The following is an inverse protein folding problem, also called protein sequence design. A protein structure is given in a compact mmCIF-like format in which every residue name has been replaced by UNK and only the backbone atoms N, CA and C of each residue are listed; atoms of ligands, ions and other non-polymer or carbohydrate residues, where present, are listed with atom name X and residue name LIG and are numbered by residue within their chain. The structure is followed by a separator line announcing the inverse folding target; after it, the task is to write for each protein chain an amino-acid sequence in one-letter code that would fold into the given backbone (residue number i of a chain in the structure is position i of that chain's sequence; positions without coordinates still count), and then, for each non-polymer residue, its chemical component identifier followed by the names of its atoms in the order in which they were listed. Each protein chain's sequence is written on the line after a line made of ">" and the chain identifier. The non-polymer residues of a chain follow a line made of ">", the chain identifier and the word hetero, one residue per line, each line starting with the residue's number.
data_IF_789680598752
#
_entry.id   IF_789680598752
#
_cell.length_a   1.000
_cell.length_b   1.000
_cell.length_c   1.000
_cell.angle_alpha   90.00
_cell.angle_beta   90.00
_cell.angle_gamma   90.00
#
_symmetry.space_group_name_H-M   'P 1'
#
loop_
_entity.id
_entity.type
_entity.pdbx_description
1 polymer ?
#
# COMPACT_ATOMS: atom_id res chain seq x y z
N UNK A 1 -41.56 4.73 -28.73
CA UNK A 1 -40.19 4.71 -27.97
C UNK A 1 -39.98 4.90 -27.12
N UNK A 2 -40.84 4.50 -25.52
CA UNK A 2 -40.74 4.56 -24.30
C UNK A 2 -40.04 2.89 -23.92
N UNK A 3 -41.27 1.98 -24.47
CA UNK A 3 -40.63 0.57 -24.11
C UNK A 3 -39.28 0.17 -24.71
N UNK A 4 -38.54 0.89 -26.05
CA UNK A 4 -37.53 0.31 -26.59
C UNK A 4 -36.61 1.37 -25.68
N UNK A 5 -36.64 2.44 -25.25
CA UNK A 5 -35.82 3.06 -24.10
C UNK A 5 -35.56 1.57 -22.85
N UNK A 6 -36.67 1.53 -22.74
CA UNK A 6 -36.57 0.78 -21.69
C UNK A 6 -35.59 -0.86 -21.60
N UNK A 7 -35.63 -0.90 -22.62
CA UNK A 7 -35.25 -2.04 -23.15
C UNK A 7 -33.60 -2.43 -23.10
N UNK A 8 -33.31 -1.17 -23.58
CA UNK A 8 -31.78 -0.35 -23.89
C UNK A 8 -31.10 -0.63 -22.69
N UNK A 9 -32.09 0.28 -21.41
CA UNK A 9 -31.54 0.59 -20.02
C UNK A 9 -31.01 -0.86 -19.22
N UNK A 10 -32.29 -1.41 -19.40
CA UNK A 10 -32.30 -3.17 -18.64
C UNK A 10 -31.05 -3.48 -19.67
N UNK A 11 -31.20 -3.79 -20.83
CA UNK A 11 -29.70 -4.41 -21.32
C UNK A 11 -28.33 -3.75 -20.89
N UNK A 12 -27.80 -2.77 -20.72
CA UNK A 12 -27.07 -1.69 -20.16
C UNK A 12 -26.72 -1.97 -18.79
N UNK A 13 -27.75 -2.05 -17.72
CA UNK A 13 -27.50 -2.76 -16.49
C UNK A 13 -27.10 -4.32 -16.40
N UNK A 14 -27.56 -4.97 -17.29
CA UNK A 14 -27.43 -6.37 -17.43
C UNK A 14 -25.84 -6.72 -17.47
N UNK A 15 -25.11 -5.93 -18.71
CA UNK A 15 -23.68 -5.96 -18.88
C UNK A 15 -22.87 -4.92 -18.04
N UNK A 16 -23.98 -3.95 -17.52
CA UNK A 16 -22.58 -3.36 -16.00
C UNK A 16 -22.76 -4.22 -14.89
N UNK A 17 -23.70 -5.36 -14.42
CA UNK A 17 -23.96 -6.53 -13.45
C UNK A 17 -22.83 -7.70 -13.52
N UNK A 18 -22.76 -7.87 -15.51
CA UNK A 18 -21.64 -8.63 -15.80
C UNK A 18 -20.25 -8.46 -15.74
N UNK A 19 -19.97 -7.44 -16.10
CA UNK A 19 -18.92 -6.77 -15.90
C UNK A 19 -18.13 -6.72 -14.20
N UNK A 20 -18.84 -5.72 -13.51
CA UNK A 20 -19.08 -5.78 -12.37
C UNK A 20 -18.69 -6.92 -11.66
N UNK A 21 -19.15 -8.26 -11.87
CA UNK A 21 -19.41 -9.59 -11.37
C UNK A 21 -17.74 -10.04 -11.74
N UNK A 22 -17.34 -10.05 -13.24
CA UNK A 22 -16.17 -10.56 -13.51
C UNK A 22 -15.27 -9.80 -12.76
N UNK A 23 -14.88 -8.84 -13.10
CA UNK A 23 -13.99 -7.88 -12.03
C UNK A 23 -14.00 -8.18 -10.52
N UNK A 24 -15.64 -8.21 -9.78
CA UNK A 24 -15.66 -9.03 -8.37
C UNK A 24 -14.58 -10.35 -8.13
N UNK A 25 -15.28 -11.40 -8.72
CA UNK A 25 -15.00 -12.36 -8.67
C UNK A 25 -13.34 -12.74 -8.80
N UNK A 26 -13.01 -11.88 -9.80
CA UNK A 26 -11.25 -11.85 -10.22
C UNK A 26 -10.33 -11.04 -8.88
N UNK A 27 -11.46 -9.93 -8.13
CA UNK A 27 -10.65 -9.60 -7.12
C UNK A 27 -10.21 -10.14 -5.89
N UNK A 28 -11.72 -11.39 -5.33
CA UNK A 28 -11.56 -12.68 -4.99
C UNK A 28 -10.64 -13.72 -5.05
N UNK A 29 -10.05 -13.87 -6.35
CA UNK A 29 -9.25 -14.97 -6.72
C UNK A 29 -7.90 -14.60 -6.82
N UNK A 30 -7.61 -13.29 -6.62
CA UNK A 30 -6.17 -12.58 -6.44
C UNK A 30 -5.40 -12.93 -8.21
N UNK A 31 -6.57 -13.23 -8.67
CA UNK A 31 -6.34 -13.80 -9.79
C UNK A 31 -6.42 -12.58 -11.33
N UNK A 32 -7.19 -11.81 -11.37
CA UNK A 32 -7.72 -10.95 -12.84
C UNK A 32 -6.46 -9.60 -12.54
N UNK A 33 -5.69 -9.76 -13.61
CA UNK A 33 -4.92 -8.86 -14.30
C UNK A 33 -5.35 -8.26 -15.06
N UNK A 34 -6.15 -6.67 -15.05
CA UNK A 34 -6.91 -6.13 -16.37
C UNK A 34 -5.73 -5.23 -16.59
N UNK A 35 -5.46 -5.27 -18.04
CA UNK A 35 -4.22 -4.38 -18.41
C UNK A 35 -2.50 -4.41 -17.63
N UNK A 36 -2.67 -5.58 -16.92
CA UNK A 36 -1.20 -5.56 -16.25
C UNK A 36 -1.73 -5.25 -14.35
N UNK A 37 -2.88 -4.51 -14.59
CA UNK A 37 -2.89 -4.24 -13.06
C UNK A 37 -3.99 -5.26 -11.87
N UNK A 38 -3.96 -5.54 -11.05
CA UNK A 38 -4.46 -6.14 -9.54
C UNK A 38 -4.52 -6.09 -8.72
N UNK A 39 -5.51 -6.46 -8.09
CA UNK A 39 -6.19 -5.79 -6.69
C UNK A 39 -5.37 -7.17 -5.64
N UNK A 40 -4.75 -7.41 -5.14
CA UNK A 40 -4.18 -8.68 -4.15
C UNK A 40 -3.87 -8.14 -2.63
N UNK A 41 -4.56 -9.19 -1.77
CA UNK A 41 -4.86 -9.23 -0.47
C UNK A 41 -3.45 -9.61 0.23
N UNK A 42 -2.90 -8.81 1.71
CA UNK A 42 -1.83 -9.09 1.83
C UNK A 42 -2.28 -10.25 2.83
N UNK A 43 -1.56 -11.50 2.92
CA UNK A 43 -1.43 -12.23 3.94
C UNK A 43 -0.82 -12.53 4.83
N UNK A 44 0.58 -12.13 5.16
CA UNK A 44 1.39 -12.30 5.83
C UNK A 44 1.95 -10.81 6.13
N UNK A 45 2.32 -10.53 7.63
CA UNK A 45 2.72 -9.65 8.56
C UNK A 45 4.12 -8.77 8.02
N UNK A 46 4.86 -9.81 7.01
CA UNK A 46 6.26 -9.80 6.64
C UNK A 46 6.35 -8.13 6.38
N UNK A 47 5.60 -6.97 5.97
CA UNK A 47 5.94 -5.61 5.32
C UNK A 47 4.76 -4.58 6.53
N UNK A 48 4.62 -5.29 7.38
CA UNK A 48 3.97 -4.23 8.36
C UNK A 48 5.32 -2.71 9.12
N UNK A 49 6.05 -3.05 8.80
CA UNK A 49 7.13 -2.40 9.07
C UNK A 49 7.03 -0.76 8.11
N UNK A 50 6.58 -1.23 6.83
CA UNK A 50 6.56 -0.27 5.73
C UNK A 50 4.63 0.01 5.57
N UNK A 51 3.57 0.30 6.72
CA UNK A 51 2.56 -0.04 7.13
C UNK A 51 2.13 -0.24 5.94
N UNK A 52 2.46 -2.12 5.92
CA UNK A 52 1.38 -3.04 5.27
C UNK A 52 1.13 -4.24 5.86
N UNK A 53 -0.39 -4.05 6.47
CA UNK A 53 -0.69 -5.16 7.26
C UNK A 53 -1.23 -5.93 6.55
N UNK A 54 -1.64 -7.19 7.32
CA UNK A 54 -2.51 -8.64 7.05
C UNK A 54 -3.65 -8.14 6.90
N UNK A 55 -4.37 -8.29 6.01
CA UNK A 55 -5.75 -7.93 5.44
C UNK A 55 -6.07 -6.37 4.59
N UNK A 56 -4.95 -6.00 4.46
CA UNK A 56 -4.58 -4.71 3.50
C UNK A 56 -5.20 -5.05 1.74
N UNK A 57 -5.79 -4.30 1.19
CA UNK A 57 -5.63 -4.63 -0.27
C UNK A 57 -4.84 -3.83 -1.17
N UNK A 58 -3.89 -4.38 -1.54
CA UNK A 58 -2.78 -3.03 -2.63
C UNK A 58 -3.33 -3.52 -3.88
N UNK A 59 -2.40 -2.68 -4.85
CA UNK A 59 -2.57 -2.29 -6.08
C UNK A 59 -1.72 -2.65 -6.53
N UNK A 60 -1.29 -3.48 -7.67
CA UNK A 60 0.26 -4.10 -8.32
C UNK A 60 -0.50 -4.15 -9.68
N UNK A 61 0.74 -3.60 -10.33
CA UNK A 61 0.92 -3.74 -11.48
C UNK A 61 2.39 -4.50 -12.38
N UNK A 62 1.98 -5.86 -12.76
CA UNK A 62 3.05 -6.13 -14.10
C UNK A 62 3.63 -5.28 -14.73
N UNK A 63 4.48 -5.57 -14.94
CA UNK A 63 5.86 -4.57 -15.65
C UNK A 63 6.46 -5.26 -16.40
N UNK A 64 7.43 -5.11 -17.49
CA UNK A 64 8.09 -6.17 -18.20
C UNK A 64 9.72 -6.21 -17.60
N UNK A 65 10.20 -5.24 -16.86
CA UNK A 65 11.07 -5.55 -16.03
C UNK A 65 10.82 -4.52 -14.48
N UNK A 66 11.32 -5.37 -13.47
CA UNK A 66 11.37 -4.98 -11.95
C UNK A 66 11.97 -4.52 -11.52
N UNK A 67 12.31 -3.45 -10.83
CA UNK A 67 13.78 -2.91 -10.16
C UNK A 67 14.26 -3.54 -8.87
N UNK A 68 15.43 -3.12 -8.28
CA UNK A 68 15.60 -2.90 -7.02
C UNK A 68 15.18 -1.96 -6.39
N UNK A 69 14.34 -2.26 -5.16
CA UNK A 69 13.94 -0.87 -4.27
C UNK A 69 11.94 -1.13 -4.67
N UNK A 70 11.97 -2.53 -5.14
CA UNK A 70 10.61 -2.53 -5.64
C UNK A 70 9.83 -3.29 -4.88
N UNK A 71 8.81 -2.80 -3.97
CA UNK A 71 7.93 -3.88 -3.37
C UNK A 71 7.15 -4.90 -4.14
N UNK A 72 7.41 -5.99 -4.46
CA UNK A 72 7.00 -6.97 -5.51
C UNK A 72 6.26 -8.23 -4.76
N UNK A 73 5.24 -8.33 -5.87
CA UNK A 73 4.37 -9.75 -5.05
C UNK A 73 4.27 -10.42 -6.15
N UNK A 74 4.81 -11.60 -5.49
CA UNK A 74 5.37 -12.99 -5.99
C UNK A 74 4.30 -14.39 -5.33
N UNK A 75 4.39 -14.98 -6.19
CA UNK A 75 4.01 -16.58 -5.70
C UNK A 75 4.94 -17.07 -5.17
N UNK A 76 4.45 -17.81 -3.95
CA UNK A 76 5.43 -18.97 -3.36
C UNK A 76 4.68 -19.61 -1.92
N UNK A 77 5.44 -20.88 -2.24
CA UNK A 77 3.98 -22.22 -1.85
C UNK A 77 3.06 -22.11 -1.72
N UNK A 78 2.46 -21.56 -3.11
CA UNK A 78 0.67 -21.41 -3.65
C UNK A 78 0.27 -20.24 -2.72
N UNK A 79 0.92 -19.22 -2.07
CA UNK A 79 0.47 -18.18 -1.74
C UNK A 79 1.28 -17.22 -2.19
N UNK A 80 0.44 -15.55 -2.52
CA UNK A 80 1.00 -14.51 -2.63
C UNK A 80 1.54 -13.55 -1.24
N UNK A 81 2.85 -13.25 -1.42
CA UNK A 81 4.29 -12.91 -0.77
C UNK A 81 4.01 -11.72 -1.05
N UNK A 82 4.70 -10.17 -0.64
CA UNK A 82 4.65 -8.77 -0.45
C UNK A 82 6.04 -8.42 0.07
N UNK A 83 6.90 -8.39 -0.57
CA UNK A 83 8.54 -8.05 -0.31
C UNK A 83 9.08 -7.30 -0.88
N UNK A 84 10.12 -6.12 0.14
CA UNK A 84 11.07 -5.42 -0.91
C UNK A 84 12.03 -6.13 -1.60
N UNK A 85 12.22 -6.07 -3.35
CA UNK A 85 13.12 -6.56 -4.19
C UNK A 85 14.76 -5.43 -3.40
N UNK A 86 15.38 -6.60 -2.81
CA UNK A 86 16.81 -5.76 -2.02
C UNK A 86 18.22 -6.18 -3.03
N UNK A 87 18.03 -6.74 -4.21
CA UNK A 87 19.27 -7.26 -4.77
C UNK A 87 18.56 -7.90 -5.97
N UNK A 88 19.28 -7.86 -6.97
CA UNK A 88 18.83 -8.08 -8.48
C UNK A 88 20.41 -9.52 -8.81
N UNK A 89 19.86 -10.62 -8.61
CA UNK A 89 20.73 -11.79 -9.17
C UNK A 89 19.90 -11.90 -10.68
N UNK A 90 20.86 -12.57 -11.32
CA UNK A 90 20.50 -13.28 -12.55
C UNK A 90 19.38 -14.54 -13.07
N UNK A 91 18.86 -14.91 -12.19
CA UNK A 91 17.65 -15.69 -12.38
C UNK A 91 16.15 -14.62 -11.27
N UNK A 92 16.38 -14.10 -10.37
CA UNK A 92 15.63 -13.32 -10.26
C UNK A 92 15.64 -12.25 -9.25
N UNK A 93 15.25 -11.85 -8.08
CA UNK A 93 15.18 -11.17 -6.86
C UNK A 93 15.84 -11.61 -5.76
N UNK A 94 16.45 -11.67 -4.80
CA UNK A 94 16.49 -11.93 -3.57
C UNK A 94 15.40 -10.46 -2.80
N UNK A 95 14.95 -11.09 -2.06
CA UNK A 95 13.78 -10.39 -1.25
C UNK A 95 13.92 -10.44 0.39
N UNK A 96 13.35 -9.26 0.70
CA UNK A 96 13.21 -9.50 2.27
C UNK A 96 11.88 -8.26 2.76
N UNK A 97 10.97 -9.40 3.46
CA UNK A 97 9.89 -8.51 4.13
C UNK A 97 10.43 -7.12 5.31
N UNK A 98 10.27 -6.27 5.37
CA UNK A 98 10.36 -4.80 5.61
C UNK A 98 10.40 -5.38 6.89
N UNK A 99 9.18 -6.18 7.76
CA UNK A 99 9.51 -6.08 9.21
C UNK A 99 10.44 -7.56 9.61
N UNK A 100 11.01 -8.36 8.74
CA UNK A 100 11.91 -9.42 8.78
C UNK A 100 13.63 -9.09 9.07
N UNK A 101 14.18 -9.59 10.35
CA UNK A 101 15.53 -9.37 10.68
C UNK A 101 16.69 -9.60 9.50
N UNK A 102 16.22 -10.52 8.71
CA UNK A 102 17.16 -10.94 7.71
C UNK A 102 16.22 -11.40 6.57
N UNK A 103 17.28 -10.63 5.29
CA UNK A 103 16.65 -11.18 3.68
C UNK A 103 16.53 -12.72 3.70
N UNK A 104 15.18 -12.98 3.03
CA UNK A 104 14.82 -14.25 2.45
C UNK A 104 15.94 -15.40 1.97
N UNK A 105 16.14 -16.44 2.70
CA UNK A 105 17.09 -17.39 2.06
C UNK A 105 17.32 -17.71 0.89
N UNK A 106 15.49 -17.70 0.01
CA UNK A 106 15.91 -18.27 -1.52
C UNK A 106 15.57 -17.27 -2.42
N UNK A 107 16.00 -17.47 -3.76
CA UNK A 107 15.61 -16.68 -4.96
C UNK A 107 14.26 -16.37 -5.49
N UNK A 108 13.50 -15.31 -5.63
CA UNK A 108 11.94 -14.80 -6.39
C UNK A 108 12.22 -14.66 -7.60
N UNK A 109 12.34 -15.64 -8.53
CA UNK A 109 12.42 -15.89 -9.88
C UNK A 109 11.69 -15.02 -10.63
N UNK A 110 12.07 -14.09 -11.85
CA UNK A 110 11.43 -13.71 -12.58
C UNK A 110 9.64 -14.13 -12.75
N UNK A 111 9.73 -15.28 -13.47
CA UNK A 111 8.61 -16.29 -13.43
C UNK A 111 7.53 -15.92 -12.25
N UNK A 112 7.93 -16.25 -11.13
CA UNK A 112 6.97 -16.06 -9.92
C UNK A 112 6.36 -14.76 -9.65
N UNK A 113 7.02 -13.46 -10.18
CA UNK A 113 6.74 -12.23 -9.65
C UNK A 113 5.22 -12.59 -10.19
N UNK A 114 4.22 -11.40 -9.57
CA UNK A 114 3.32 -11.31 -10.52
C UNK A 114 2.89 -9.96 -10.54
N UNK A 115 3.52 -8.91 -10.23
CA UNK A 115 3.68 -7.77 -10.33
C UNK A 115 3.98 -6.57 -9.07
N UNK A 116 4.76 -5.76 -9.36
CA UNK A 116 4.99 -4.66 -8.51
C UNK A 116 4.17 -3.43 -7.76
N UNK A 117 4.24 -3.84 -6.31
CA UNK A 117 3.03 -2.30 -5.94
C UNK A 117 3.45 -0.79 -6.44
N UNK A 118 2.16 -0.70 -6.93
CA UNK A 118 2.46 0.86 -7.65
C UNK A 118 1.35 1.89 -6.96
N UNK A 119 0.65 1.76 -5.83
CA UNK A 119 0.28 2.22 -4.83
C UNK A 119 0.29 1.66 -3.15
N UNK A 120 1.16 2.52 -2.21
CA UNK A 120 0.51 2.58 -0.66
C UNK A 120 -0.64 2.44 -0.33
N UNK A 121 -1.43 3.05 -1.16
CA UNK A 121 -3.26 3.09 -0.21
C UNK A 121 -3.87 1.78 -0.47
N UNK A 122 -4.36 1.14 0.42
CA UNK A 122 -5.29 0.35 1.07
C UNK A 122 -6.55 0.73 0.08
N UNK A 123 -6.99 -0.56 -1.14
CA UNK A 123 -8.30 -0.87 -1.45
C UNK A 123 -9.41 -1.31 -0.88
N UNK A 124 -9.12 -1.19 0.57
CA UNK A 124 -10.20 -2.30 1.26
C UNK A 124 -11.56 -1.94 0.90
N UNK A 125 -11.38 -0.14 1.15
CA UNK A 125 -13.03 0.65 0.83
C UNK A 125 -13.39 0.53 -0.66
N UNK A 126 -12.33 0.01 -1.75
CA UNK A 126 -13.00 -0.18 -2.82
C UNK A 126 -13.21 -1.08 -3.24
N UNK A 127 -12.70 -2.54 -2.67
CA UNK A 127 -13.50 -3.62 -2.62
C UNK A 127 -14.96 -3.97 -2.10
N UNK A 128 -14.80 -2.69 -0.81
CA UNK A 128 -16.00 -2.96 0.10
C UNK A 128 -17.19 -2.10 -0.67
N UNK A 129 -16.82 -1.17 -1.54
CA UNK A 129 -17.80 -0.46 -2.57
C UNK A 129 -18.01 -1.41 -3.46
N UNK A 130 -17.18 -2.29 -4.40
CA UNK A 130 -17.34 -2.89 -5.57
C UNK A 130 -18.55 -4.08 -5.14
N UNK A 131 -18.54 -4.53 -3.91
CA UNK A 131 -19.09 -5.74 -3.29
C UNK A 131 -20.88 -5.10 -3.05
N UNK A 132 -21.00 -3.81 -2.65
CA UNK A 132 -22.02 -2.97 -2.82
C UNK A 132 -22.65 -3.11 -3.80
N UNK A 133 -21.74 -2.49 -4.82
CA UNK A 133 -22.43 -1.75 -6.08
C UNK A 133 -23.09 -3.32 -6.77
N UNK A 134 -22.05 -4.70 -6.74
CA UNK A 134 -22.67 -5.82 -7.51
C UNK A 134 -23.79 -6.11 -6.92
N UNK A 135 -23.90 -5.94 -5.75
CA UNK A 135 -24.93 -6.80 -4.54
C UNK A 135 -26.39 -5.42 -5.35
N UNK A 136 -26.45 -4.06 -5.67
CA UNK A 136 -27.36 -4.08 -5.59
C UNK A 136 -27.68 -3.33 -6.76
N UNK A 137 -26.90 -4.55 -8.08
CA UNK A 137 -27.45 -4.50 -9.60
C UNK A 137 -28.39 -5.84 -9.12
N UNK A 138 -27.87 -6.72 -8.42
CA UNK A 138 -28.49 -7.72 -8.35
C UNK A 138 -29.77 -7.87 -7.88
N UNK A 139 -29.97 -6.66 -7.01
CA UNK A 139 -31.01 -6.97 -6.21
C UNK A 139 -32.02 -6.05 -7.14
N UNK A 140 -31.58 -5.17 -7.90
CA UNK A 140 -32.22 -4.77 -9.00
C UNK A 140 -32.87 -5.39 -10.17
N UNK A 141 -32.37 -6.55 -10.79
CA UNK A 141 -31.96 -7.48 -11.55
C UNK A 141 -33.65 -8.29 -10.89
N UNK A 142 -33.55 -8.62 -9.96
CA UNK A 142 -34.60 -9.62 -9.20
C UNK A 142 -35.67 -8.56 -8.81
N UNK A 143 -35.95 -7.75 -9.00
CA UNK A 143 -37.13 -6.73 -9.01
C UNK A 143 -37.42 -6.53 -9.81
N UNK A 144 -36.87 -6.31 -11.00
CA UNK A 144 -37.24 -6.05 -12.58
C UNK A 144 -37.51 -7.75 -12.91
N UNK A 145 -37.03 -8.92 -12.68
CA UNK A 145 -37.69 -10.78 -12.91
C UNK A 145 -39.13 -10.51 -12.39
N UNK A 146 -39.31 -9.83 -11.19
CA UNK A 146 -40.26 -10.47 -10.66
C UNK A 146 -41.78 -9.65 -10.69
N UNK A 147 -40.98 -8.53 -11.54
CA UNK A 147 -42.29 -7.30 -11.89
C UNK A 147 -42.78 -7.64 -13.25
N UNK A 148 -41.59 -8.46 -13.88
CA UNK A 148 -41.43 -8.61 -15.18
C UNK A 148 -42.79 -10.30 -15.16
N UNK A 149 -42.30 -11.26 -14.61
CA UNK A 149 -43.46 -12.19 -13.96
C UNK A 149 -44.72 -11.41 -13.49
N UNK A 150 -44.89 -10.77 -12.72
CA UNK A 150 -46.47 -10.27 -12.24
C UNK A 150 -47.05 -9.86 -13.67
N UNK A 151 -46.36 -9.20 -14.37
CA UNK A 151 -47.15 -8.53 -15.52
C UNK A 151 -47.23 -9.30 -16.91
N UNK A 152 -46.77 -10.57 -16.83
CA UNK A 152 -47.03 -11.62 -17.68
C UNK A 152 -47.68 -12.30 -16.99
N UNK A 153 -48.28 -12.30 -15.97
CA UNK A 153 -49.27 -13.33 -15.32
C UNK A 153 -50.58 -12.24 -15.43
N UNK A 154 -50.65 -11.15 -14.87
CA UNK A 154 -51.62 -10.40 -15.76
C UNK A 154 -51.97 -10.37 -17.27
N UNK A 155 -51.21 -10.07 -17.98
CA UNK A 155 -51.75 -9.99 -19.18
C UNK A 155 -51.95 -11.07 -19.72
N UNK A 156 -51.53 -12.31 -19.78
CA UNK A 156 -51.40 -13.63 -20.52
C UNK A 156 -52.15 -14.97 -19.22
N UNK A 157 -52.06 -14.96 -18.17
CA UNK A 157 -53.40 -15.55 -17.62
C UNK A 157 -54.44 -14.49 -17.04
N UNK A 158 -55.57 -15.28 -17.62
CA UNK A 158 -56.65 -14.52 -16.89
C UNK A 158 -57.01 -15.38 -15.80
N UNK A 159 -56.22 -15.75 -15.21
CA UNK A 159 -56.91 -16.08 -13.47
C UNK A 159 -56.42 -15.43 -12.29
N UNK A 160 -56.99 -14.35 -11.89
CA UNK A 160 -57.01 -13.98 -10.54
C UNK A 160 -57.14 -15.25 -9.38
N UNK A 161 -55.94 -15.05 -8.80
CA UNK A 161 -55.65 -15.00 -7.62
C UNK A 161 -54.20 -14.78 -7.06
N UNK A 162 -54.10 -13.41 -6.59
CA UNK A 162 -53.23 -12.64 -5.73
C UNK A 162 -52.99 -13.71 -4.62
N UNK A 163 -52.39 -14.95 -4.36
CA UNK A 163 -52.14 -15.28 -2.96
C UNK A 163 -51.03 -14.76 -2.08
N UNK A 164 -51.53 -14.10 -0.91
CA UNK A 164 -51.44 -12.83 -0.40
C UNK A 164 -49.69 -12.84 0.05
N UNK A 165 -48.82 -14.07 -0.23
CA UNK A 165 -47.34 -14.46 0.24
C UNK A 165 -46.44 -13.58 -0.61
N UNK A 166 -47.11 -13.30 -2.31
CA UNK A 166 -45.90 -12.63 -3.35
C UNK A 166 -45.41 -11.40 -3.07
N UNK A 167 -46.66 -10.76 -3.03
CA UNK A 167 -46.12 -9.49 -2.54
C UNK A 167 -45.54 -8.93 -1.25
N UNK A 168 -46.02 -9.80 -0.06
CA UNK A 168 -45.56 -9.61 1.12
C UNK A 168 -43.52 -9.66 0.89
N UNK A 169 -43.52 -10.54 0.40
CA UNK A 169 -41.87 -10.98 -0.18
C UNK A 169 -41.16 -9.80 -0.86
N UNK A 170 -41.67 -9.10 -1.52
CA UNK A 170 -41.23 -7.83 -2.22
C UNK A 170 -41.31 -6.55 -1.41
N UNK A 171 -42.39 -6.93 -0.09
CA UNK A 171 -42.47 -5.27 0.34
C UNK A 171 -41.19 -5.55 1.88
N UNK A 172 -41.11 -7.35 2.36
CA UNK A 172 -39.62 -7.48 3.27
C UNK A 172 -38.43 -7.27 2.39
N UNK A 173 -38.34 -7.72 1.33
CA UNK A 173 -37.07 -7.25 0.44
C UNK A 173 -36.46 -5.86 0.72
N UNK A 174 -37.84 -4.90 0.03
CA UNK A 174 -37.95 -3.23 0.12
C UNK A 174 -37.07 -2.65 2.06
N UNK A 175 -37.55 -3.13 2.87
CA UNK A 175 -37.61 -3.08 4.10
C UNK A 175 -36.07 -3.86 4.91
N UNK A 176 -35.51 -4.05 4.00
CA UNK A 176 -33.79 -5.01 4.28
C UNK A 176 -33.13 -4.49 3.64
N UNK A 177 -33.49 -3.38 2.51
CA UNK A 177 -32.70 -2.50 2.07
C UNK A 177 -31.79 -1.46 2.88
N UNK A 178 -32.97 -0.44 3.59
CA UNK A 178 -32.19 0.34 4.82
C UNK A 178 -31.47 -0.02 6.18
N UNK A 179 -31.90 -1.27 6.25
CA UNK A 179 -31.64 -2.14 7.58
C UNK A 179 -30.41 -2.71 7.73
N UNK A 180 -29.25 -2.46 7.25
CA UNK A 180 -27.77 -2.99 7.09
C UNK A 180 -27.43 -1.62 8.37
N UNK A 181 -27.06 -1.98 9.26
CA UNK A 181 -26.00 -0.37 10.14
C UNK A 181 -25.03 -0.56 9.84
N UNK A 182 -25.20 0.86 9.28
CA UNK A 182 -23.91 1.62 8.66
C UNK A 182 -22.74 1.39 10.33
N UNK A 183 -22.36 0.62 10.75
CA UNK A 183 -21.25 0.27 11.82
C UNK A 183 -20.30 1.20 10.92
N UNK A 184 -20.29 2.67 11.33
CA UNK A 184 -19.29 3.54 11.40
C UNK A 184 -18.56 2.52 12.50
N UNK A 185 -17.58 2.50 12.00
CA UNK A 185 -16.17 2.68 13.18
C UNK A 185 -16.16 3.54 14.39
N UNK A 186 -16.59 3.15 15.21
CA UNK A 186 -16.59 3.83 15.89
C UNK A 186 -15.05 4.60 16.23
N UNK A 187 -14.75 6.24 15.78
CA UNK A 187 -14.01 7.12 15.88
C UNK A 187 -14.74 7.90 17.59
N UNK A 188 -14.05 7.36 18.43
CA UNK A 188 -14.27 7.77 19.41
C UNK A 188 -13.34 8.79 19.37
N UNK A 189 -13.91 10.34 19.44
CA UNK A 189 -13.16 11.03 20.48
C UNK A 189 -13.64 12.30 20.09
N UNK A 190 -15.01 12.50 21.28
CA UNK A 190 -15.27 14.09 21.95
C UNK A 190 -15.04 15.16 20.98
N UNK A 191 -16.14 16.07 20.67
CA UNK A 191 -16.14 17.45 20.23
C UNK A 191 -15.83 18.26 21.23
N UNK A 192 -15.19 19.26 21.07
CA UNK A 192 -14.81 20.61 21.18
C UNK A 192 -13.99 21.42 19.81
N UNK A 193 -14.99 22.60 19.56
CA UNK A 193 -14.53 23.44 18.40
C UNK A 193 -13.01 24.58 18.79
N UNK A 194 -11.93 24.43 18.47
CA UNK A 194 -11.15 25.42 18.49
C UNK A 194 -10.31 25.15 16.85
N UNK A 195 -10.03 25.91 16.63
CA UNK A 195 -9.14 25.99 14.97
C UNK A 195 -7.70 25.98 15.81
N UNK A 196 -7.03 24.71 15.57
CA UNK A 196 -5.75 24.33 16.32
C UNK A 196 -5.54 23.84 14.73
N UNK A 197 -4.74 24.00 13.89
CA UNK A 197 -3.55 22.63 13.15
C UNK A 197 -3.47 21.31 13.47
N UNK A 198 -4.22 20.61 13.01
CA UNK A 198 -4.45 18.90 13.44
C UNK A 198 -2.53 18.69 12.94
N UNK A 199 -1.90 18.44 13.86
CA UNK A 199 -0.85 17.88 14.06
C UNK A 199 -1.26 16.29 13.48
N UNK A 200 -1.02 15.85 12.33
CA UNK A 200 -1.38 14.13 12.14
C UNK A 200 -0.23 13.62 12.82
N UNK A 201 -0.69 12.68 13.60
CA UNK A 201 0.56 11.82 14.31
C UNK A 201 -0.05 10.26 13.52
N UNK A 202 0.80 9.83 12.72
CA UNK A 202 1.43 8.86 12.06
C UNK A 202 1.91 7.79 12.66
N UNK A 203 1.57 7.12 13.53
CA UNK A 203 2.20 6.30 14.14
C UNK A 203 3.14 4.87 13.50
N UNK A 204 3.81 4.58 13.20
CA UNK A 204 4.19 3.69 11.97
C UNK A 204 4.91 3.04 12.85
N UNK A 205 4.70 3.00 14.81
CA UNK A 205 5.18 1.94 15.50
C UNK A 205 6.09 2.63 16.53
N UNK A 206 7.42 3.67 15.82
CA UNK A 206 8.05 3.81 15.78
C UNK A 206 9.13 5.43 15.32
N UNK A 207 7.88 5.85 14.54
CA UNK A 207 8.19 7.34 13.90
C UNK A 207 6.96 8.26 14.50
N UNK A 208 7.45 9.51 14.71
CA UNK A 208 6.80 10.47 14.75
C UNK A 208 6.49 11.37 13.20
N UNK A 209 5.63 11.22 12.59
CA UNK A 209 4.86 12.04 11.24
C UNK A 209 4.19 13.61 11.84
N UNK A 210 4.90 14.65 11.19
CA UNK A 210 4.07 15.96 11.32
C UNK A 210 4.23 16.52 10.20
N UNK A 211 3.18 16.89 9.58
CA UNK A 211 3.05 17.84 8.56
C UNK A 211 3.82 17.03 7.51
N UNK A 212 4.06 16.03 7.21
CA UNK A 212 4.73 14.88 5.88
C UNK A 212 6.39 14.99 6.10
N UNK A 213 6.04 15.78 7.49
CA UNK A 213 7.58 15.99 7.79
C UNK A 213 8.21 14.58 9.21
N UNK A 214 9.42 13.65 8.74
CA UNK A 214 9.85 12.53 10.06
C UNK A 214 10.25 13.89 10.82
N UNK A 215 9.52 13.76 12.29
CA UNK A 215 9.80 14.51 13.52
C UNK A 215 10.29 13.94 14.15
N UNK A 216 10.36 12.46 14.48
CA UNK A 216 10.72 11.93 15.76
C UNK A 216 10.88 10.53 15.39
N UNK A 217 12.03 9.64 16.10
CA UNK A 217 12.20 8.27 16.42
C UNK A 217 11.56 7.62 18.20
N UNK A 218 11.14 6.59 18.18
CA UNK A 218 11.07 5.99 19.47
C UNK A 218 12.51 5.19 19.82
N UNK A 219 13.54 5.93 20.42
CA UNK A 219 14.73 5.66 20.48
C UNK A 219 14.56 3.92 21.60
N UNK A 220 13.50 3.49 21.97
CA UNK A 220 13.12 2.50 22.82
C UNK A 220 12.80 1.29 22.53
N UNK A 221 12.59 1.33 21.06
CA UNK A 221 12.18 0.26 19.90
C UNK A 221 13.54 -0.99 20.02
N UNK A 222 14.34 -0.75 20.03
CA UNK A 222 15.18 -1.95 19.81
C UNK A 222 15.78 -2.53 18.56
N UNK A 223 15.37 -1.48 17.68
CA UNK A 223 15.56 -1.91 16.52
C UNK A 223 16.82 -1.96 15.83
N UNK A 224 18.07 -2.38 15.57
CA UNK A 224 18.99 -2.38 14.83
C UNK A 224 18.88 -1.81 13.67
N UNK A 225 18.09 -2.08 12.44
CA UNK A 225 17.89 -1.52 11.13
C UNK A 225 16.80 -0.82 11.07
N UNK A 226 17.08 0.26 10.97
CA UNK A 226 16.01 1.14 10.51
C UNK A 226 15.51 1.83 9.36
N UNK A 227 14.79 1.63 8.49
CA UNK A 227 14.44 3.02 7.77
C UNK A 227 13.30 3.91 7.68
N UNK A 228 13.95 4.87 7.10
CA UNK A 228 12.55 6.07 7.29
C UNK A 228 11.76 5.78 6.84
N UNK A 229 10.23 6.39 6.70
CA UNK A 229 9.26 6.26 6.17
C UNK A 229 9.30 6.86 5.02
N UNK A 230 9.28 6.18 3.66
CA UNK A 230 8.82 6.83 2.36
C UNK A 230 7.73 7.64 1.98
N UNK A 231 6.25 6.95 2.51
CA UNK A 231 5.28 8.22 2.31
C UNK A 231 4.37 7.69 3.77
N UNK A 232 3.29 8.89 3.73
CA UNK A 232 2.48 9.11 4.67
C UNK A 232 1.46 8.48 5.14
N UNK A 233 0.14 7.97 5.41
CA UNK A 233 -0.67 7.83 5.67
C UNK A 233 -1.59 7.76 4.69
N UNK A 234 -1.81 9.39 3.56
CA UNK A 234 -2.47 9.14 2.69
C UNK A 234 -1.48 8.78 1.44
N UNK A 235 -0.47 8.23 1.37
CA UNK A 235 0.51 7.45 0.46
C UNK A 235 0.98 9.05 -0.41
N UNK A 236 1.23 9.67 0.39
CA UNK A 236 2.28 10.76 -0.78
C UNK A 236 3.60 10.58 -0.03
N UNK A 237 4.38 11.15 -1.20
CA UNK A 237 5.71 10.90 -0.56
C UNK A 237 6.41 11.47 0.51
N UNK A 238 6.77 11.28 1.62
CA UNK A 238 7.54 12.22 2.57
C UNK A 238 8.71 12.33 2.06
N UNK A 239 9.16 13.85 2.38
CA UNK A 239 10.70 14.17 1.44
C UNK A 239 11.23 15.10 2.54
N UNK A 240 11.17 14.84 3.61
CA UNK A 240 11.65 15.48 4.70
C UNK A 240 11.94 14.94 5.83
N UNK A 241 12.79 14.46 6.60
CA UNK A 241 13.51 14.43 7.99
C UNK A 241 14.01 15.58 8.47
N UNK A 242 13.49 15.75 9.88
CA UNK A 242 14.10 16.93 10.55
C UNK A 242 15.45 17.08 11.25
N UNK A 243 15.37 17.78 12.52
CA UNK A 243 16.22 17.62 12.93
C UNK A 243 16.43 16.65 14.40
N UNK A 244 17.68 15.67 14.80
CA UNK A 244 17.91 14.97 15.42
C UNK A 244 16.62 13.58 15.68
N UNK A 245 16.11 13.45 14.56
CA UNK A 245 15.15 12.37 14.59
C UNK A 245 15.52 10.94 15.52
N UNK A 246 17.07 10.62 14.82
CA UNK A 246 17.19 9.33 15.08
C UNK A 246 18.70 9.33 16.20
N UNK A 247 18.63 10.55 16.73
CA UNK A 247 19.85 11.06 17.42
C UNK A 247 19.86 10.44 19.08
N UNK A 248 21.60 10.24 19.12
CA UNK A 248 21.51 9.44 20.53
C UNK A 248 20.81 8.20 20.97
N UNK A 249 20.65 7.57 19.32
CA UNK A 249 20.02 5.98 19.49
C UNK A 249 21.44 5.09 19.39
N UNK A 250 21.40 4.20 20.51
CA UNK A 250 22.25 3.45 21.36
C UNK A 250 22.17 1.77 20.23
N UNK A 251 21.02 1.59 19.70
CA UNK A 251 20.79 0.35 19.37
C UNK A 251 21.13 0.26 17.62
N UNK A 252 20.83 1.39 16.99
CA UNK A 252 20.85 1.05 15.18
C UNK A 252 21.89 0.78 14.81
N UNK A 253 22.75 -0.43 14.02
CA UNK A 253 23.38 -0.53 13.34
C UNK A 253 22.84 -0.09 12.04
N UNK A 254 22.06 0.06 11.44
CA UNK A 254 22.09 0.14 10.10
C UNK A 254 20.66 1.09 9.48
N UNK A 255 20.68 2.65 9.06
CA UNK A 255 19.92 3.45 8.28
C UNK A 255 19.41 3.53 7.49
N UNK A 256 18.13 3.34 6.83
CA UNK A 256 17.78 2.96 5.14
C UNK A 256 17.37 4.51 5.01
N UNK A 257 17.58 4.88 3.98
CA UNK A 257 17.68 6.51 3.38
C UNK A 257 16.14 6.34 2.09
N UNK A 258 14.85 5.95 1.85
CA UNK A 258 14.02 5.71 0.78
C UNK A 258 14.25 6.69 -0.45
N UNK A 259 14.24 6.49 -1.35
CA UNK A 259 14.21 7.71 -2.56
C UNK A 259 13.64 8.83 -2.68
N UNK A 260 12.44 8.69 -1.70
CA UNK A 260 11.69 10.05 -1.58
C UNK A 260 12.45 11.44 -0.58
N UNK A 261 13.29 10.70 -0.25
CA UNK A 261 13.96 11.63 0.57
C UNK A 261 14.97 12.69 0.32
N UNK A 262 13.96 14.36 0.17
CA UNK A 262 14.95 14.87 -0.47
C UNK A 262 15.77 15.73 0.41
N UNK A 263 15.66 15.83 1.70
CA UNK A 263 15.96 17.02 2.58
C UNK A 263 16.58 16.20 4.09
N UNK A 264 17.31 15.89 4.60
CA UNK A 264 17.95 15.51 5.92
C UNK A 264 18.15 16.53 6.84
N UNK A 265 17.47 16.97 8.23
CA UNK A 265 17.89 17.85 9.07
C UNK A 265 19.18 17.43 9.98
N UNK A 266 19.55 18.35 10.77
CA UNK A 266 20.67 18.68 11.05
C UNK A 266 20.93 17.55 12.49
N UNK A 267 21.94 17.16 12.68
CA UNK A 267 23.09 16.19 13.91
C UNK A 267 21.75 14.82 13.98
N UNK A 268 21.44 14.17 13.07
CA UNK A 268 20.38 13.23 13.19
C UNK A 268 21.11 11.92 13.19
N UNK A 269 22.06 11.36 12.82
CA UNK A 269 23.05 10.59 13.30
C UNK A 269 24.21 10.84 14.35
N UNK A 270 23.64 12.31 14.87
CA UNK A 270 24.76 12.15 16.27
C UNK A 270 24.66 11.57 17.49
N UNK A 271 26.02 10.80 18.06
CA UNK A 271 26.06 10.08 18.77
C UNK A 271 25.34 8.37 18.98
N UNK A 272 25.15 8.33 17.37
CA UNK A 272 24.73 7.11 17.32
C UNK A 272 25.98 5.87 17.55
N UNK A 273 26.36 5.56 18.53
CA UNK A 273 27.49 4.30 18.88
C UNK A 273 27.58 3.11 18.24
N UNK A 274 26.56 2.77 17.94
CA UNK A 274 26.11 1.42 17.34
C UNK A 274 26.21 1.09 15.31
N UNK A 275 25.87 2.70 15.14
CA UNK A 275 25.79 2.74 13.74
C UNK A 275 26.85 2.15 13.09
N UNK A 276 26.94 1.50 12.14
CA UNK A 276 27.85 0.97 11.11
C UNK A 276 27.65 1.27 9.47
N UNK A 277 26.37 1.06 9.40
CA UNK A 277 25.76 1.29 7.78
C UNK A 277 24.89 2.34 7.97
N UNK A 278 25.20 3.32 6.56
CA UNK A 278 24.51 4.01 6.32
C UNK A 278 23.90 3.71 4.56
N UNK A 279 22.71 3.32 4.09
CA UNK A 279 21.96 2.75 2.67
C UNK A 279 21.24 4.24 2.57
N UNK A 280 21.61 5.14 1.33
CA UNK A 280 21.19 5.96 0.93
C UNK A 280 20.23 5.71 -0.45
N UNK A 281 19.25 5.11 -1.07
CA UNK A 281 18.40 5.21 -2.30
C UNK A 281 18.04 6.05 -3.16
N UNK A 282 18.47 7.08 -2.86
CA UNK A 282 18.24 8.28 -3.65
C UNK A 282 19.12 8.88 -4.30
N UNK A 283 18.85 8.48 -6.13
CA UNK A 283 19.56 8.76 -7.06
C UNK A 283 20.42 10.37 -7.00
N UNK A 284 19.44 11.47 -6.14
CA UNK A 284 20.24 12.86 -6.32
C UNK A 284 20.77 12.91 -4.73
N UNK A 285 22.30 13.15 -4.73
CA UNK A 285 22.87 13.32 -3.25
C UNK A 285 21.70 14.97 -2.75
N UNK A 286 21.51 14.40 -1.18
CA UNK A 286 20.98 15.14 -0.31
C UNK A 286 21.46 16.13 0.17
N UNK A 287 21.32 17.41 -0.35
CA UNK A 287 22.51 18.73 -0.24
C UNK A 287 22.08 19.43 1.40
N UNK A 288 20.73 19.12 2.01
CA UNK A 288 20.58 19.40 2.81
C UNK A 288 21.32 19.04 4.40
N UNK A 289 21.63 17.80 4.09
CA UNK A 289 22.70 17.17 5.19
C UNK A 289 23.54 17.55 5.43
N UNK A 290 23.18 18.02 7.39
CA UNK A 290 24.74 18.82 7.58
C UNK A 290 25.80 17.70 7.87
N UNK A 291 26.95 18.05 7.83
CA UNK A 291 28.22 17.11 8.38
C UNK A 291 28.60 18.07 9.79
N UNK A 292 27.43 18.75 10.75
CA UNK A 292 28.53 19.08 11.56
C UNK A 292 28.62 18.11 12.74
N UNK A 293 29.96 18.34 13.11
CA UNK A 293 30.75 17.15 14.05
C UNK A 293 30.83 15.86 13.17
N UNK A 294 30.78 15.63 11.81
CA UNK A 294 31.20 14.48 11.37
C UNK A 294 30.91 13.12 11.68
N UNK A 295 29.47 13.46 11.73
CA UNK A 295 28.47 12.43 12.47
C UNK A 295 28.63 10.89 11.45
N UNK A 296 28.92 10.42 10.37
CA UNK A 296 29.19 9.18 9.38
C UNK A 296 30.97 8.79 9.44
N UNK A 297 31.70 9.51 10.15
CA UNK A 297 33.03 8.77 10.40
C UNK A 297 33.12 7.42 10.81
N UNK A 298 33.90 6.69 10.21
CA UNK A 298 33.75 5.11 10.45
C UNK A 298 33.00 4.59 9.30
N UNK A 299 31.54 5.21 9.22
CA UNK A 299 30.25 4.37 8.73
C UNK A 299 30.79 3.60 7.45
N UNK A 300 30.24 2.75 6.94
CA UNK A 300 30.14 2.53 5.67
C UNK A 300 28.66 2.82 4.77
N UNK A 301 28.90 3.76 3.90
CA UNK A 301 27.94 4.62 2.86
C UNK A 301 27.41 3.62 1.54
N UNK A 302 26.45 2.95 1.41
CA UNK A 302 25.77 2.44 0.45
C UNK A 302 24.86 3.21 -0.43
N UNK A 303 25.15 3.70 -1.99
CA UNK A 303 24.02 4.48 -2.71
C UNK A 303 24.23 3.66 -3.98
N UNK A 304 23.09 3.56 -5.09
CA UNK A 304 22.95 3.40 -6.06
C UNK A 304 23.65 3.42 -6.82
N UNK A 305 24.22 1.99 -8.05
CA UNK A 305 25.96 2.01 -8.56
C UNK A 305 25.78 3.32 -9.22
N UNK A 306 24.89 3.28 -10.08
CA UNK A 306 24.84 4.56 -11.09
C UNK A 306 25.16 5.95 -10.31
N UNK A 307 25.06 6.30 -9.03
CA UNK A 307 25.27 7.13 -8.75
C UNK A 307 26.46 7.33 -7.62
N UNK A 308 27.35 6.38 -7.36
CA UNK A 308 28.52 6.14 -6.81
C UNK A 308 29.30 7.58 -6.30
N UNK A 309 29.73 7.94 -8.31
CA UNK A 309 30.30 8.93 -8.03
C UNK A 309 30.43 10.37 -7.89
N UNK A 310 28.96 10.73 -8.09
CA UNK A 310 27.60 11.64 -7.60
C UNK A 310 28.33 12.24 -6.27
N UNK A 311 28.06 10.81 -5.92
CA UNK A 311 27.94 11.04 -4.21
C UNK A 311 29.53 11.26 -3.78
N UNK A 312 30.00 10.84 -4.41
CA UNK A 312 31.75 10.71 -3.98
C UNK A 312 32.27 12.21 -4.12
N UNK A 313 31.99 13.06 -5.40
CA UNK A 313 32.09 14.24 -5.66
C UNK A 313 31.48 15.50 -4.99
N UNK A 314 29.49 15.51 -4.73
CA UNK A 314 28.65 16.52 -4.43
C UNK A 314 29.12 16.57 -2.79
N UNK A 315 29.05 17.85 -2.40
CA UNK A 315 29.07 17.95 -0.63
C UNK A 315 28.24 18.28 -0.47
N UNK A 316 27.59 17.40 1.06
CA UNK A 316 28.63 17.45 1.44
C UNK A 316 28.80 15.92 1.88
N UNK A 317 28.42 14.70 1.13
CA UNK A 317 28.32 13.62 1.10
C UNK A 317 30.26 12.97 0.71
N UNK A 318 31.05 13.93 -0.47
CA UNK A 318 32.21 14.34 -0.71
C UNK A 318 33.02 13.98 0.48
N UNK A 319 32.86 14.34 1.74
CA UNK A 319 34.03 13.89 2.90
C UNK A 319 33.80 12.90 3.18
N UNK A 320 33.04 11.92 3.22
CA UNK A 320 32.97 10.47 2.77
C UNK A 320 33.26 9.85 2.07
N UNK A 321 33.54 10.24 0.88
CA UNK A 321 34.03 9.64 -0.55
C UNK A 321 34.86 8.81 -0.42
N UNK A 322 35.71 8.43 0.56
CA UNK A 322 36.18 7.16 0.41
C UNK A 322 35.43 5.76 1.46
N UNK A 323 34.44 5.71 2.14
CA UNK A 323 33.62 4.65 2.63
C UNK A 323 32.05 5.03 1.82
N UNK A 324 32.41 5.98 0.72
CA UNK A 324 30.76 5.52 -0.16
C UNK A 324 30.97 4.42 -1.10
N UNK A 325 30.37 3.46 -1.22
CA UNK A 325 30.45 2.38 -2.06
C UNK A 325 29.12 1.66 -2.65
N UNK A 326 29.22 1.39 -3.70
CA UNK A 326 28.29 0.93 -4.61
C UNK A 326 26.83 0.15 -4.03
N UNK A 327 25.76 -0.24 -4.19
CA UNK A 327 25.36 -0.80 -3.56
C UNK A 327 25.40 -2.45 -3.60
N UNK A 328 25.52 -2.95 -4.84
CA UNK A 328 25.63 -3.80 -5.18
C UNK A 328 27.26 -4.57 -4.07
N UNK A 329 27.77 -3.87 -3.79
CA UNK A 329 28.95 -4.21 -3.22
C UNK A 329 28.87 -4.65 -1.79
N UNK A 330 27.60 -4.38 -1.07
CA UNK A 330 27.25 -4.72 0.10
C UNK A 330 27.25 -6.13 0.57
N UNK A 331 28.17 -6.59 0.91
CA UNK A 331 28.41 -8.24 1.55
C UNK A 331 27.00 -8.08 2.62
N UNK A 332 26.40 -9.25 2.88
CA UNK A 332 25.48 -9.61 4.09
C UNK A 332 26.93 -10.25 5.62
#
# INVERSE_FOLDING_TARGET
>A
MKKVVGYIIDTFIIILFIISTIFFIGTLKGKTNYFGYALVEVKTGSMEASGINIGDVRLIKSVDRYEVGDIIAFHKDGSIYFHLAIEEVKSGFITQGTSNLAPDSGIVRHEDIIGKQISNRNFNWFVSVQFRITLILLVYLIIMFSLGATLYDILFENNIYYGGSKGLVLILLFLLLPALPVYALDTNNSTVNHYTEYEVFIDTGYFTIVNDEVVGYDNSSGETVVTFPAYNSNGEPITVVTDKVIRFNNNVEVVIIPPSITSLGKLNFQHCPNLKELIVLAENPICSFSNQGNPLVGIDIYVPDSVVHIYKTTHPWSIYASRIFPLSSRTN
#
